data_IF_575898346818
#
_entry.id   IF_575898346818
#
_cell.length_a   1.000
_cell.length_b   1.000
_cell.length_c   1.000
_cell.angle_alpha   90.00
_cell.angle_beta   90.00
_cell.angle_gamma   90.00
#
_symmetry.space_group_name_H-M   'P 1'
#
loop_
_entity.id
_entity.type
_entity.pdbx_description
1 polymer ?
2 non-polymer ?
3 non-polymer ?
4 non-polymer ?
5 non-polymer ?
6 non-polymer ?
7 non-polymer ?
8 water ?
#
# COMPACT_ATOMS: atom_id res chain seq x y z
N UNK A 1 12.92 1.67 -24.13
CA UNK A 1 12.92 2.83 -23.20
C UNK A 1 14.20 3.65 -23.34
N UNK A 2 14.11 4.99 -23.13
CA UNK A 2 15.31 5.82 -23.14
C UNK A 2 16.29 5.44 -22.02
N UNK A 3 17.58 5.64 -22.27
CA UNK A 3 18.64 5.37 -21.28
C UNK A 3 18.59 6.34 -20.11
N UNK A 4 18.19 7.59 -20.36
CA UNK A 4 18.03 8.62 -19.34
C UNK A 4 16.77 9.45 -19.56
N UNK A 5 16.15 9.87 -18.45
CA UNK A 5 14.99 10.75 -18.47
C UNK A 5 15.16 11.80 -17.36
N UNK A 6 14.82 13.05 -17.67
CA UNK A 6 14.73 14.14 -16.67
C UNK A 6 13.52 15.05 -16.93
N UNK A 7 12.52 14.96 -16.05
CA UNK A 7 11.23 15.64 -16.26
C UNK A 7 11.34 17.13 -16.02
N UNK A 8 12.43 17.56 -15.40
CA UNK A 8 12.72 19.00 -15.24
C UNK A 8 12.97 19.67 -16.60
N UNK A 9 13.60 18.94 -17.52
CA UNK A 9 13.79 19.41 -18.91
C UNK A 9 12.48 19.56 -19.69
N UNK A 10 11.41 18.88 -19.22
CA UNK A 10 10.13 18.85 -19.90
C UNK A 10 9.12 19.81 -19.27
N UNK A 11 9.61 20.64 -18.34
CA UNK A 11 8.82 21.70 -17.73
C UNK A 11 7.77 21.21 -16.77
N UNK A 12 7.97 20.02 -16.20
CA UNK A 12 6.94 19.34 -15.38
C UNK A 12 7.24 19.25 -13.89
N UNK A 13 8.30 19.90 -13.42
CA UNK A 13 8.71 19.86 -12.01
C UNK A 13 8.81 21.28 -11.43
N UNK A 14 8.11 21.52 -10.33
CA UNK A 14 8.12 22.83 -9.68
C UNK A 14 9.37 22.98 -8.83
N UNK A 15 9.53 24.14 -8.21
CA UNK A 15 10.69 24.38 -7.35
C UNK A 15 10.66 23.44 -6.14
N UNK A 16 11.85 23.17 -5.60
CA UNK A 16 12.01 22.34 -4.42
C UNK A 16 11.39 23.03 -3.22
N UNK A 17 10.67 22.25 -2.42
CA UNK A 17 9.99 22.76 -1.23
C UNK A 17 10.73 22.36 0.05
N UNK A 18 10.42 23.05 1.14
CA UNK A 18 11.04 22.82 2.43
C UNK A 18 9.99 22.46 3.48
N UNK A 19 9.99 21.20 3.93
CA UNK A 19 8.95 20.76 4.86
C UNK A 19 9.14 21.24 6.31
N UNK A 20 10.36 21.62 6.65
CA UNK A 20 10.73 22.01 8.00
C UNK A 20 10.60 20.86 8.98
N UNK A 21 10.13 21.17 10.18
CA UNK A 21 10.01 20.17 11.24
C UNK A 21 8.72 19.34 11.17
N UNK A 22 7.92 19.55 10.12
CA UNK A 22 6.67 18.83 9.90
C UNK A 22 6.90 17.69 8.91
N UNK A 23 6.53 16.48 9.33
CA UNK A 23 6.71 15.28 8.51
C UNK A 23 5.70 15.15 7.37
N UNK A 24 5.71 16.15 6.47
CA UNK A 24 4.75 16.21 5.38
C UNK A 24 5.34 15.72 4.07
N UNK A 25 6.45 14.96 4.13
CA UNK A 25 7.10 14.44 2.92
C UNK A 25 6.16 13.78 1.93
N UNK A 26 5.22 13.02 2.48
CA UNK A 26 4.19 12.28 1.74
C UNK A 26 3.26 13.22 0.97
N UNK A 27 2.91 14.34 1.59
CA UNK A 27 2.09 15.38 0.97
C UNK A 27 2.85 16.03 -0.20
N UNK A 28 4.12 16.35 0.03
CA UNK A 28 4.95 16.96 -1.00
C UNK A 28 5.20 16.01 -2.17
N UNK A 29 5.39 14.73 -1.87
CA UNK A 29 5.55 13.68 -2.86
C UNK A 29 4.33 13.56 -3.74
N UNK A 30 3.17 13.50 -3.09
CA UNK A 30 1.88 13.39 -3.76
C UNK A 30 1.61 14.59 -4.68
N UNK A 31 1.77 15.80 -4.14
CA UNK A 31 1.51 17.00 -4.95
C UNK A 31 2.48 17.06 -6.13
N UNK A 32 3.74 16.71 -5.92
CA UNK A 32 4.74 16.69 -6.99
C UNK A 32 4.38 15.82 -8.18
N UNK A 33 3.85 14.63 -7.91
CA UNK A 33 3.40 13.73 -8.96
C UNK A 33 2.20 14.33 -9.71
N UNK A 34 1.27 14.94 -8.97
CA UNK A 34 0.07 15.53 -9.60
C UNK A 34 0.43 16.77 -10.46
N UNK A 35 1.40 17.55 -9.99
CA UNK A 35 1.88 18.75 -10.66
C UNK A 35 2.34 18.42 -12.07
N UNK A 36 3.06 17.30 -12.23
CA UNK A 36 3.48 16.85 -13.56
C UNK A 36 2.30 16.52 -14.47
N UNK A 37 1.32 15.79 -13.94
CA UNK A 37 0.13 15.42 -14.69
C UNK A 37 -0.68 16.64 -15.07
N UNK A 38 -0.79 17.60 -14.15
CA UNK A 38 -1.45 18.88 -14.44
C UNK A 38 -0.80 19.64 -15.61
N UNK A 39 0.54 19.71 -15.62
CA UNK A 39 1.27 20.31 -16.74
C UNK A 39 0.99 19.57 -18.05
N UNK A 40 1.10 18.25 -18.02
CA UNK A 40 0.84 17.43 -19.20
C UNK A 40 -0.57 17.62 -19.77
N UNK A 41 -1.56 17.82 -18.89
CA UNK A 41 -2.95 17.97 -19.30
C UNK A 41 -3.29 19.39 -19.76
N UNK A 42 -2.84 20.39 -19.01
CA UNK A 42 -3.32 21.77 -19.18
C UNK A 42 -2.30 22.76 -19.74
N UNK A 43 -1.01 22.45 -19.68
CA UNK A 43 0.04 23.37 -20.08
C UNK A 43 0.58 24.26 -18.97
N UNK A 44 -0.03 24.21 -17.79
CA UNK A 44 0.42 25.06 -16.70
C UNK A 44 1.19 24.27 -15.65
N UNK A 45 2.33 24.81 -15.24
CA UNK A 45 3.10 24.28 -14.13
C UNK A 45 2.74 25.11 -12.91
N UNK A 46 2.17 24.46 -11.90
CA UNK A 46 1.64 25.15 -10.71
C UNK A 46 1.91 24.29 -9.49
N UNK A 47 2.49 24.89 -8.45
CA UNK A 47 2.69 24.20 -7.20
C UNK A 47 1.33 23.98 -6.53
N UNK A 48 1.08 22.75 -6.11
CA UNK A 48 -0.18 22.42 -5.44
C UNK A 48 0.03 22.39 -3.94
N UNK A 49 -1.07 22.56 -3.20
CA UNK A 49 -1.01 22.70 -1.74
C UNK A 49 -0.78 21.39 -0.99
N UNK A 50 0.45 21.19 -0.52
CA UNK A 50 0.76 20.11 0.41
C UNK A 50 0.03 20.32 1.73
N UNK A 51 -0.23 21.58 2.09
CA UNK A 51 -0.89 21.89 3.36
C UNK A 51 -2.32 21.41 3.35
N UNK A 52 -2.99 21.58 2.21
CA UNK A 52 -4.31 21.03 1.95
C UNK A 52 -4.35 19.54 2.30
N UNK A 53 -3.34 18.78 1.86
CA UNK A 53 -3.27 17.35 2.23
C UNK A 53 -3.04 17.14 3.74
N UNK A 54 -2.09 17.86 4.32
CA UNK A 54 -1.78 17.74 5.75
C UNK A 54 -3.00 17.99 6.61
N UNK A 55 -3.76 19.00 6.26
CA UNK A 55 -4.91 19.46 7.05
C UNK A 55 -6.21 18.70 6.76
N UNK A 56 -6.34 18.14 5.56
CA UNK A 56 -7.63 17.61 5.08
C UNK A 56 -7.62 16.11 4.80
N UNK A 57 -6.51 15.57 4.30
CA UNK A 57 -6.33 14.13 4.11
C UNK A 57 -5.81 13.56 5.41
N UNK A 58 -6.71 13.43 6.38
CA UNK A 58 -6.35 13.13 7.74
C UNK A 58 -6.84 11.73 8.15
N UNK A 59 -7.58 11.61 9.25
CA UNK A 59 -7.92 10.32 9.87
C UNK A 59 -8.61 9.34 8.95
N UNK A 60 -9.62 9.84 8.22
CA UNK A 60 -10.38 9.09 7.22
C UNK A 60 -9.49 8.47 6.15
N UNK A 61 -8.32 9.08 5.94
CA UNK A 61 -7.34 8.58 4.96
C UNK A 61 -6.16 7.88 5.61
N UNK A 62 -6.23 7.67 6.92
CA UNK A 62 -5.17 6.94 7.63
C UNK A 62 -3.88 7.72 7.81
N UNK A 63 -3.96 9.03 7.56
CA UNK A 63 -2.82 9.92 7.61
C UNK A 63 -2.76 10.68 8.93
N UNK A 64 -1.56 11.13 9.28
CA UNK A 64 -1.29 11.73 10.58
C UNK A 64 -0.67 13.13 10.46
N UNK A 65 -0.93 13.80 9.34
CA UNK A 65 -0.44 15.17 9.12
C UNK A 65 1.07 15.28 9.23
N UNK A 66 1.54 16.05 10.22
CA UNK A 66 2.99 16.25 10.42
C UNK A 66 3.71 15.05 11.03
N UNK A 67 2.97 13.98 11.30
CA UNK A 67 3.56 12.74 11.79
C UNK A 67 3.49 11.62 10.74
N UNK A 68 3.32 11.99 9.48
CA UNK A 68 3.38 11.03 8.38
C UNK A 68 2.06 10.65 7.73
N UNK A 69 2.16 9.93 6.63
CA UNK A 69 1.01 9.61 5.81
C UNK A 69 1.43 8.92 4.53
N UNK A 70 0.45 8.69 3.65
CA UNK A 70 0.65 7.90 2.42
C UNK A 70 0.29 8.72 1.21
N UNK A 71 1.08 8.58 0.13
CA UNK A 71 0.79 9.27 -1.12
C UNK A 71 -0.48 8.73 -1.77
N UNK A 72 -0.70 7.42 -1.65
CA UNK A 72 -1.85 6.76 -2.28
C UNK A 72 -3.18 7.28 -1.70
N UNK A 73 -3.24 7.36 -0.37
CA UNK A 73 -4.44 7.81 0.32
C UNK A 73 -4.63 9.32 0.16
N UNK A 74 -3.53 10.07 0.03
CA UNK A 74 -3.57 11.48 -0.42
C UNK A 74 -4.25 11.65 -1.79
N UNK A 75 -3.83 10.87 -2.79
CA UNK A 75 -4.48 10.89 -4.10
C UNK A 75 -5.96 10.58 -3.97
N UNK A 76 -6.33 9.60 -3.14
CA UNK A 76 -7.73 9.23 -3.03
C UNK A 76 -8.54 10.33 -2.39
N UNK A 77 -7.96 11.06 -1.44
CA UNK A 77 -8.60 12.26 -0.89
C UNK A 77 -8.90 13.28 -1.99
N UNK A 78 -7.92 13.53 -2.86
CA UNK A 78 -8.11 14.50 -3.94
C UNK A 78 -9.25 14.04 -4.86
N UNK A 79 -9.30 12.73 -5.14
CA UNK A 79 -10.39 12.13 -5.92
C UNK A 79 -11.73 12.33 -5.22
N UNK A 80 -11.83 11.88 -3.97
CA UNK A 80 -13.08 12.00 -3.19
C UNK A 80 -13.51 13.46 -3.02
N UNK A 81 -12.55 14.36 -2.80
CA UNK A 81 -12.80 15.79 -2.54
C UNK A 81 -13.16 16.57 -3.80
N UNK A 82 -12.86 15.99 -4.95
CA UNK A 82 -13.07 16.57 -6.27
C UNK A 82 -12.18 17.79 -6.48
N UNK A 83 -11.05 17.82 -5.77
CA UNK A 83 -10.09 18.87 -5.98
C UNK A 83 -9.06 19.05 -4.89
N UNK A 84 -8.00 19.74 -5.28
CA UNK A 84 -6.95 20.21 -4.39
C UNK A 84 -6.69 21.68 -4.74
N UNK A 85 -6.44 22.48 -3.71
CA UNK A 85 -6.13 23.90 -3.86
C UNK A 85 -4.68 24.11 -4.32
N UNK A 86 -4.42 25.29 -4.87
CA UNK A 86 -3.08 25.73 -5.21
C UNK A 86 -2.31 26.02 -3.94
N UNK A 87 -1.01 25.86 -4.02
CA UNK A 87 -0.14 26.27 -2.94
C UNK A 87 -0.27 27.77 -2.65
N UNK A 88 -0.43 28.57 -3.70
CA UNK A 88 -0.57 30.02 -3.55
C UNK A 88 -1.76 30.41 -2.66
N UNK A 89 -2.90 29.75 -2.88
CA UNK A 89 -4.12 30.01 -2.11
C UNK A 89 -4.13 29.36 -0.73
N UNK A 90 -3.38 28.27 -0.57
CA UNK A 90 -3.35 27.48 0.65
C UNK A 90 -1.88 27.11 0.97
N UNK A 91 -1.07 28.11 1.37
CA UNK A 91 0.37 27.91 1.51
C UNK A 91 0.77 27.06 2.70
N UNK A 92 2.02 26.59 2.66
CA UNK A 92 2.55 25.65 3.64
C UNK A 92 2.96 26.38 4.93
N UNK A 93 2.51 25.83 6.06
CA UNK A 93 2.77 26.41 7.39
C UNK A 93 3.60 25.48 8.30
N UNK A 94 3.93 24.29 7.81
CA UNK A 94 4.69 23.29 8.57
C UNK A 94 4.07 22.95 9.93
N UNK A 95 2.74 22.82 9.95
CA UNK A 95 2.01 22.42 11.15
C UNK A 95 0.66 21.82 10.78
N UNK A 96 0.08 21.08 11.71
CA UNK A 96 -1.26 20.53 11.58
C UNK A 96 -2.26 21.64 11.85
N UNK A 97 -3.22 21.79 10.95
CA UNK A 97 -4.28 22.77 11.11
C UNK A 97 -5.61 22.16 10.73
N UNK A 98 -6.66 22.87 11.05
CA UNK A 98 -8.01 22.54 10.65
C UNK A 98 -8.11 22.63 9.12
N UNK A 99 -8.90 21.74 8.51
CA UNK A 99 -9.08 21.74 7.06
C UNK A 99 -9.69 23.06 6.60
N UNK A 100 -9.02 23.70 5.63
CA UNK A 100 -9.43 25.00 5.09
C UNK A 100 -9.63 24.92 3.58
N UNK A 101 -9.80 23.73 3.04
CA UNK A 101 -10.09 23.58 1.62
C UNK A 101 -11.29 24.43 1.19
N UNK A 102 -11.14 25.10 0.05
CA UNK A 102 -12.22 25.82 -0.59
C UNK A 102 -12.13 25.56 -2.07
N UNK A 103 -13.22 25.07 -2.67
CA UNK A 103 -13.25 24.76 -4.11
C UNK A 103 -12.98 25.97 -5.02
N UNK A 104 -13.19 27.18 -4.49
CA UNK A 104 -12.96 28.41 -5.25
C UNK A 104 -11.47 28.58 -5.58
N UNK A 105 -10.59 27.85 -4.89
CA UNK A 105 -9.17 27.89 -5.15
C UNK A 105 -8.62 26.57 -5.74
N UNK A 106 -9.49 25.75 -6.30
CA UNK A 106 -9.07 24.48 -6.89
C UNK A 106 -8.05 24.73 -8.00
N UNK A 107 -6.94 24.00 -7.97
CA UNK A 107 -5.90 24.04 -9.04
C UNK A 107 -5.77 22.75 -9.82
N UNK A 108 -6.17 21.62 -9.23
CA UNK A 108 -6.11 20.34 -9.91
C UNK A 108 -7.16 19.39 -9.40
N UNK A 109 -7.40 18.36 -10.20
CA UNK A 109 -8.25 17.25 -9.81
C UNK A 109 -7.42 15.98 -9.96
N UNK A 110 -7.97 14.88 -9.47
CA UNK A 110 -7.41 13.56 -9.69
C UNK A 110 -8.58 12.61 -9.97
N UNK A 111 -8.44 11.77 -10.99
CA UNK A 111 -9.48 10.80 -11.36
C UNK A 111 -9.15 9.38 -10.90
N UNK A 112 -7.86 9.09 -10.72
CA UNK A 112 -7.39 7.75 -10.38
C UNK A 112 -5.92 7.78 -10.00
N UNK A 113 -5.46 6.67 -9.42
CA UNK A 113 -4.03 6.46 -9.21
C UNK A 113 -3.70 4.98 -9.42
N UNK A 114 -2.43 4.70 -9.66
CA UNK A 114 -1.93 3.37 -9.94
C UNK A 114 -0.73 3.09 -9.05
N UNK A 115 -0.75 1.95 -8.37
CA UNK A 115 0.33 1.49 -7.51
C UNK A 115 1.09 0.41 -8.27
N UNK A 116 2.41 0.59 -8.42
CA UNK A 116 3.22 -0.32 -9.19
C UNK A 116 3.53 -1.57 -8.36
N UNK A 117 3.84 -2.69 -9.04
CA UNK A 117 4.21 -3.92 -8.32
C UNK A 117 5.49 -3.78 -7.47
N UNK A 118 5.47 -4.44 -6.32
CA UNK A 118 6.55 -4.37 -5.35
C UNK A 118 7.93 -4.75 -5.92
N UNK A 119 8.87 -3.81 -5.79
CA UNK A 119 10.28 -4.06 -6.04
C UNK A 119 10.74 -4.14 -7.49
N UNK A 120 9.84 -3.83 -8.42
CA UNK A 120 10.13 -3.98 -9.84
C UNK A 120 10.65 -2.67 -10.40
N UNK A 121 11.97 -2.56 -10.49
CA UNK A 121 12.64 -1.33 -10.93
C UNK A 121 12.50 -1.12 -12.44
N UNK A 122 12.28 -2.20 -13.17
CA UNK A 122 11.97 -2.12 -14.61
C UNK A 122 10.58 -1.55 -14.91
N UNK A 123 9.59 -1.94 -14.11
CA UNK A 123 8.23 -1.38 -14.23
C UNK A 123 8.26 0.10 -13.81
N UNK A 124 9.07 0.40 -12.81
CA UNK A 124 9.26 1.78 -12.36
C UNK A 124 9.92 2.60 -13.47
N UNK A 125 10.94 2.05 -14.13
CA UNK A 125 11.62 2.76 -15.20
C UNK A 125 10.65 3.09 -16.32
N UNK A 126 9.83 2.12 -16.68
CA UNK A 126 8.83 2.30 -17.72
C UNK A 126 7.82 3.39 -17.39
N UNK A 127 7.35 3.43 -16.14
CA UNK A 127 6.40 4.45 -15.71
C UNK A 127 7.02 5.85 -15.72
N UNK A 128 8.27 5.97 -15.26
CA UNK A 128 8.97 7.27 -15.28
C UNK A 128 9.15 7.75 -16.73
N UNK A 129 9.55 6.85 -17.63
CA UNK A 129 9.76 7.21 -19.03
C UNK A 129 8.44 7.61 -19.74
N UNK A 130 7.37 6.87 -19.48
CA UNK A 130 6.15 6.98 -20.30
C UNK A 130 4.97 7.70 -19.68
N UNK A 131 4.88 7.70 -18.35
CA UNK A 131 3.72 8.25 -17.67
C UNK A 131 4.03 9.60 -16.99
N UNK A 132 5.11 9.66 -16.24
CA UNK A 132 5.50 10.88 -15.51
C UNK A 132 6.27 10.55 -14.25
N UNK A 133 6.65 11.58 -13.49
CA UNK A 133 7.22 11.37 -12.16
C UNK A 133 6.33 10.50 -11.27
N UNK A 134 6.99 9.67 -10.46
CA UNK A 134 6.33 8.63 -9.69
C UNK A 134 6.64 8.85 -8.21
N UNK A 135 5.60 8.93 -7.38
CA UNK A 135 5.77 8.99 -5.94
C UNK A 135 6.34 7.67 -5.41
N UNK A 136 7.32 7.76 -4.53
CA UNK A 136 7.92 6.60 -3.91
C UNK A 136 8.23 6.84 -2.44
N UNK A 137 8.30 5.75 -1.71
CA UNK A 137 8.84 5.71 -0.37
C UNK A 137 10.27 5.22 -0.42
N UNK A 138 11.11 5.79 0.45
CA UNK A 138 12.46 5.29 0.61
C UNK A 138 12.80 5.08 2.10
N UNK A 139 13.79 4.25 2.34
CA UNK A 139 14.42 4.18 3.65
C UNK A 139 15.44 5.33 3.73
N UNK A 140 15.05 6.38 4.45
CA UNK A 140 15.87 7.57 4.61
C UNK A 140 16.40 7.71 6.04
N UNK A 141 16.34 6.62 6.81
CA UNK A 141 16.69 6.60 8.23
C UNK A 141 18.16 6.25 8.48
N UNK A 142 19.05 6.91 7.74
CA UNK A 142 20.49 6.70 7.91
C UNK A 142 21.17 8.06 7.77
N UNK A 143 22.16 8.34 8.64
CA UNK A 143 22.89 9.62 8.56
C UNK A 143 23.46 9.92 7.17
N UNK A 144 23.87 8.88 6.44
CA UNK A 144 24.40 9.08 5.08
C UNK A 144 23.42 9.80 4.14
N UNK A 145 22.13 9.56 4.33
CA UNK A 145 21.07 10.18 3.52
C UNK A 145 21.01 11.68 3.82
N UNK A 146 21.02 12.03 5.11
CA UNK A 146 21.06 13.43 5.57
C UNK A 146 22.30 14.19 5.04
N UNK A 147 23.44 13.51 5.06
CA UNK A 147 24.74 14.11 4.73
C UNK A 147 25.06 14.06 3.24
N UNK A 148 24.17 13.46 2.44
CA UNK A 148 24.40 13.33 1.00
C UNK A 148 24.66 14.70 0.34
N UNK A 149 25.69 14.74 -0.50
CA UNK A 149 26.06 15.96 -1.23
C UNK A 149 26.00 15.82 -2.74
N UNK A 150 26.49 14.70 -3.27
CA UNK A 150 26.58 14.54 -4.70
C UNK A 150 26.87 13.11 -5.12
N UNK A 151 26.68 12.84 -6.41
CA UNK A 151 26.94 11.55 -6.99
C UNK A 151 25.77 10.60 -6.85
N UNK A 152 26.04 9.30 -6.98
CA UNK A 152 25.01 8.28 -6.85
C UNK A 152 25.05 7.74 -5.43
N UNK A 153 23.93 7.90 -4.72
CA UNK A 153 23.83 7.48 -3.32
C UNK A 153 23.70 5.96 -3.20
N UNK A 154 24.58 5.36 -2.41
CA UNK A 154 24.48 3.95 -2.05
C UNK A 154 24.83 3.78 -0.55
N UNK A 155 23.89 3.25 0.23
CA UNK A 155 24.04 3.00 1.65
C UNK A 155 23.88 1.49 1.92
N UNK A 156 24.99 0.80 2.27
CA UNK A 156 24.90 -0.65 2.48
C UNK A 156 24.06 -1.10 3.67
N UNK A 157 23.73 -0.20 4.60
CA UNK A 157 22.79 -0.53 5.69
C UNK A 157 21.34 -0.20 5.36
N UNK A 158 21.08 0.20 4.11
CA UNK A 158 19.72 0.53 3.72
C UNK A 158 18.88 -0.73 3.67
N UNK A 159 17.60 -0.58 3.99
CA UNK A 159 16.63 -1.66 3.96
C UNK A 159 15.54 -1.34 2.95
N UNK A 160 14.66 -2.31 2.73
CA UNK A 160 13.51 -2.14 1.85
C UNK A 160 12.30 -1.63 2.62
N UNK A 161 12.47 -1.36 3.92
CA UNK A 161 11.41 -0.77 4.74
C UNK A 161 11.45 0.74 4.63
N UNK A 162 10.44 1.28 3.97
CA UNK A 162 10.42 2.69 3.59
C UNK A 162 9.76 3.55 4.68
N UNK A 163 10.26 4.77 4.85
CA UNK A 163 9.80 5.66 5.93
C UNK A 163 9.79 7.14 5.52
N UNK A 164 10.00 7.42 4.24
CA UNK A 164 10.13 8.77 3.77
C UNK A 164 9.62 8.86 2.33
N UNK A 165 8.67 9.76 2.10
CA UNK A 165 8.04 9.94 0.78
C UNK A 165 8.80 10.92 -0.08
N UNK A 166 9.15 10.53 -1.30
CA UNK A 166 9.84 11.42 -2.25
C UNK A 166 9.25 11.20 -3.66
N UNK A 167 9.83 11.87 -4.66
CA UNK A 167 9.35 11.81 -6.03
C UNK A 167 10.47 11.50 -7.01
N UNK A 168 10.30 10.44 -7.78
CA UNK A 168 11.23 10.11 -8.87
C UNK A 168 10.86 10.95 -10.09
N UNK A 169 11.77 11.83 -10.47
CA UNK A 169 11.57 12.73 -11.61
C UNK A 169 12.44 12.38 -12.82
N UNK A 170 13.11 11.24 -12.76
CA UNK A 170 13.97 10.83 -13.85
C UNK A 170 14.87 9.67 -13.47
N UNK A 171 15.73 9.28 -14.39
CA UNK A 171 16.75 8.27 -14.13
C UNK A 171 17.90 8.48 -15.11
N UNK A 172 19.04 7.84 -14.83
CA UNK A 172 20.18 7.86 -15.74
C UNK A 172 21.38 7.10 -15.21
N UNK A 173 22.56 7.49 -15.65
CA UNK A 173 23.79 6.91 -15.13
C UNK A 173 24.89 7.95 -15.03
N UNK A 174 25.72 7.82 -14.00
CA UNK A 174 26.86 8.69 -13.79
C UNK A 174 28.07 7.82 -14.05
N UNK A 175 28.68 8.01 -15.22
CA UNK A 175 29.77 7.17 -15.69
C UNK A 175 29.45 5.69 -15.53
N UNK A 176 28.30 5.27 -16.05
CA UNK A 176 27.87 3.87 -15.96
C UNK A 176 27.14 3.47 -14.69
N UNK A 177 27.34 4.20 -13.60
CA UNK A 177 26.66 3.95 -12.32
C UNK A 177 25.20 4.46 -12.40
N UNK A 178 24.25 3.53 -12.38
CA UNK A 178 22.86 3.86 -12.67
C UNK A 178 22.16 4.45 -11.46
N UNK A 179 21.29 5.44 -11.67
CA UNK A 179 20.58 6.11 -10.58
C UNK A 179 19.11 6.42 -10.93
N UNK A 180 18.33 6.67 -9.86
CA UNK A 180 17.03 7.34 -9.92
C UNK A 180 17.27 8.79 -9.50
N UNK A 181 16.67 9.74 -10.23
CA UNK A 181 16.70 11.18 -9.89
C UNK A 181 15.50 11.50 -9.01
N UNK A 182 15.76 11.81 -7.75
CA UNK A 182 14.74 11.96 -6.73
C UNK A 182 14.66 13.42 -6.26
N UNK A 183 13.45 13.99 -6.33
CA UNK A 183 13.13 15.28 -5.72
C UNK A 183 12.72 15.06 -4.27
N UNK A 184 13.49 15.66 -3.34
CA UNK A 184 13.17 15.66 -1.92
C UNK A 184 12.41 16.95 -1.55
N UNK A 185 11.89 17.01 -0.32
CA UNK A 185 11.23 18.19 0.23
C UNK A 185 11.96 18.70 1.48
N UNK A 186 13.28 18.66 1.41
CA UNK A 186 14.12 19.14 2.50
C UNK A 186 14.86 20.44 2.13
N UNK A 187 14.29 21.24 1.23
CA UNK A 187 14.82 22.55 0.88
C UNK A 187 15.89 22.53 -0.21
N UNK A 188 16.29 23.73 -0.63
CA UNK A 188 17.18 23.84 -1.78
C UNK A 188 18.64 23.51 -1.48
N UNK A 189 18.98 23.29 -0.22
CA UNK A 189 20.37 23.02 0.16
C UNK A 189 20.68 21.55 0.43
N UNK A 190 19.66 20.71 0.49
CA UNK A 190 19.87 19.28 0.66
C UNK A 190 20.43 18.68 -0.64
N UNK A 191 21.45 17.85 -0.53
CA UNK A 191 21.93 17.05 -1.66
C UNK A 191 22.36 17.93 -2.81
N UNK A 192 21.91 17.56 -4.02
CA UNK A 192 22.22 18.31 -5.23
C UNK A 192 21.11 19.33 -5.44
N UNK A 193 21.22 20.41 -4.67
CA UNK A 193 20.24 21.51 -4.66
C UNK A 193 18.78 21.05 -4.61
N UNK A 194 18.52 20.13 -3.69
CA UNK A 194 17.17 19.62 -3.46
C UNK A 194 16.97 18.18 -3.91
N UNK A 195 17.88 17.69 -4.73
CA UNK A 195 17.73 16.38 -5.37
C UNK A 195 18.75 15.38 -4.82
N UNK A 196 18.43 14.09 -4.94
CA UNK A 196 19.37 13.02 -4.61
C UNK A 196 19.31 12.00 -5.73
N UNK A 197 20.47 11.62 -6.24
CA UNK A 197 20.55 10.53 -7.22
C UNK A 197 20.82 9.22 -6.44
N UNK A 198 19.85 8.30 -6.51
CA UNK A 198 19.86 7.09 -5.68
C UNK A 198 20.09 5.85 -6.54
N UNK A 199 20.91 4.92 -6.04
CA UNK A 199 21.28 3.72 -6.81
C UNK A 199 20.09 2.99 -7.44
N UNK A 200 20.24 2.66 -8.72
CA UNK A 200 19.21 2.02 -9.52
C UNK A 200 19.71 0.65 -9.97
N UNK A 201 18.78 -0.32 -9.99
CA UNK A 201 19.09 -1.71 -10.34
C UNK A 201 20.18 -2.29 -9.43
N UNK A 202 20.11 -1.87 -8.17
CA UNK A 202 20.96 -2.43 -7.11
C UNK A 202 20.07 -3.10 -6.08
N UNK A 203 19.18 -3.97 -6.55
CA UNK A 203 18.36 -4.78 -5.67
C UNK A 203 17.39 -3.98 -4.84
N UNK A 204 16.63 -3.11 -5.51
CA UNK A 204 15.61 -2.30 -4.85
C UNK A 204 16.22 -1.54 -3.68
N UNK A 205 17.25 -0.78 -4.00
CA UNK A 205 18.09 -0.19 -2.96
C UNK A 205 17.32 0.88 -2.18
N UNK A 206 17.33 0.74 -0.85
CA UNK A 206 16.60 1.64 0.06
C UNK A 206 15.09 1.60 -0.15
N UNK A 207 14.59 0.53 -0.78
CA UNK A 207 13.16 0.35 -1.03
C UNK A 207 12.53 1.29 -2.04
N UNK A 208 13.32 1.79 -2.96
CA UNK A 208 12.85 2.82 -3.88
C UNK A 208 11.69 2.33 -4.78
N UNK A 209 11.70 1.04 -5.13
CA UNK A 209 10.61 0.44 -5.89
C UNK A 209 9.65 -0.38 -5.03
N UNK A 210 9.71 -0.22 -3.71
CA UNK A 210 8.82 -0.95 -2.80
C UNK A 210 7.39 -0.50 -2.91
N UNK A 211 7.16 0.81 -2.90
CA UNK A 211 5.81 1.34 -2.95
C UNK A 211 5.65 2.55 -3.88
N UNK A 212 5.77 2.34 -5.19
CA UNK A 212 5.60 3.43 -6.15
C UNK A 212 4.15 3.63 -6.56
N UNK A 213 3.76 4.89 -6.77
CA UNK A 213 2.43 5.23 -7.29
C UNK A 213 2.47 6.52 -8.11
N UNK A 214 1.53 6.62 -9.05
CA UNK A 214 1.31 7.87 -9.77
C UNK A 214 -0.18 8.13 -9.99
N UNK A 215 -0.58 9.41 -9.94
CA UNK A 215 -1.94 9.84 -10.17
C UNK A 215 -2.22 10.20 -11.62
N UNK A 216 -3.50 10.31 -11.94
CA UNK A 216 -3.93 10.88 -13.22
C UNK A 216 -5.01 11.92 -12.97
N UNK A 217 -5.02 12.96 -13.79
CA UNK A 217 -5.93 14.10 -13.62
C UNK A 217 -7.39 13.72 -13.86
N UNK B 1 -24.40 -5.98 -9.16
CA UNK B 1 -23.77 -7.10 -8.39
C UNK B 1 -24.81 -7.88 -7.58
N UNK B 2 -24.52 -9.16 -7.26
CA UNK B 2 -25.38 -9.87 -6.29
C UNK B 2 -25.48 -9.12 -4.97
N UNK B 3 -26.63 -9.22 -4.30
CA UNK B 3 -26.85 -8.53 -3.03
C UNK B 3 -26.04 -9.11 -1.89
N UNK B 4 -25.72 -10.40 -1.99
CA UNK B 4 -24.86 -11.05 -1.02
C UNK B 4 -23.96 -12.09 -1.68
N UNK B 5 -22.81 -12.33 -1.06
CA UNK B 5 -21.83 -13.31 -1.50
C UNK B 5 -21.26 -14.04 -0.28
N UNK B 6 -21.01 -15.33 -0.43
CA UNK B 6 -20.34 -16.13 0.60
C UNK B 6 -19.53 -17.22 -0.09
N UNK B 7 -18.21 -17.02 -0.16
CA UNK B 7 -17.33 -17.92 -0.88
C UNK B 7 -17.20 -19.28 -0.21
N UNK B 8 -17.58 -19.37 1.06
CA UNK B 8 -17.69 -20.66 1.74
C UNK B 8 -18.71 -21.59 1.06
N UNK B 9 -19.77 -21.03 0.49
CA UNK B 9 -20.77 -21.82 -0.24
C UNK B 9 -20.24 -22.41 -1.55
N UNK B 10 -19.19 -21.81 -2.11
CA UNK B 10 -18.58 -22.34 -3.34
C UNK B 10 -17.36 -23.23 -3.04
N UNK B 11 -17.13 -23.54 -1.76
CA UNK B 11 -16.01 -24.39 -1.34
C UNK B 11 -14.63 -23.79 -1.54
N UNK B 12 -14.53 -22.46 -1.47
CA UNK B 12 -13.29 -21.75 -1.79
C UNK B 12 -12.50 -21.26 -0.56
N UNK B 13 -12.98 -21.60 0.64
CA UNK B 13 -12.38 -21.12 1.87
C UNK B 13 -11.98 -22.30 2.76
N UNK B 14 -10.73 -22.33 3.18
CA UNK B 14 -10.20 -23.39 4.03
C UNK B 14 -10.64 -23.14 5.46
N UNK B 15 -10.41 -24.13 6.31
CA UNK B 15 -10.72 -24.03 7.75
C UNK B 15 -9.99 -22.84 8.38
N UNK B 16 -10.62 -22.24 9.38
CA UNK B 16 -10.03 -21.16 10.15
C UNK B 16 -8.78 -21.66 10.87
N UNK B 17 -7.74 -20.82 10.86
CA UNK B 17 -6.45 -21.14 11.46
C UNK B 17 -6.29 -20.39 12.78
N UNK B 18 -5.30 -20.82 13.57
CA UNK B 18 -4.99 -20.22 14.87
C UNK B 18 -3.52 -19.78 14.87
N UNK B 19 -3.29 -18.46 14.82
CA UNK B 19 -1.94 -17.90 14.65
C UNK B 19 -1.11 -17.93 15.94
N UNK B 20 -1.75 -18.02 17.09
CA UNK B 20 -1.05 -18.09 18.36
C UNK B 20 -0.41 -16.76 18.69
N UNK B 21 0.72 -16.80 19.40
CA UNK B 21 1.46 -15.59 19.79
C UNK B 21 2.50 -15.16 18.75
N UNK B 22 2.21 -15.41 17.49
CA UNK B 22 3.02 -14.96 16.38
C UNK B 22 2.14 -14.05 15.54
N UNK B 23 2.61 -12.84 15.28
CA UNK B 23 1.86 -11.86 14.49
C UNK B 23 1.93 -12.14 13.00
N UNK B 24 1.41 -13.30 12.59
CA UNK B 24 1.44 -13.78 11.22
C UNK B 24 0.09 -13.62 10.51
N UNK B 25 -0.76 -12.70 10.99
CA UNK B 25 -2.07 -12.49 10.37
C UNK B 25 -1.97 -12.16 8.88
N UNK B 26 -1.00 -11.34 8.52
CA UNK B 26 -0.70 -10.95 7.14
C UNK B 26 -0.44 -12.17 6.27
N UNK B 27 0.22 -13.17 6.83
CA UNK B 27 0.56 -14.40 6.11
C UNK B 27 -0.67 -15.27 5.93
N UNK B 28 -1.46 -15.37 6.99
CA UNK B 28 -2.78 -15.98 6.93
C UNK B 28 -3.75 -15.30 5.96
N UNK B 29 -3.80 -13.97 5.95
CA UNK B 29 -4.64 -13.23 4.99
C UNK B 29 -4.20 -13.54 3.57
N UNK B 30 -2.92 -13.46 3.29
CA UNK B 30 -2.41 -13.69 1.93
C UNK B 30 -2.68 -15.11 1.41
N UNK B 31 -2.43 -16.14 2.22
CA UNK B 31 -2.64 -17.53 1.76
C UNK B 31 -4.12 -17.83 1.56
N UNK B 32 -4.95 -17.30 2.45
CA UNK B 32 -6.39 -17.33 2.32
C UNK B 32 -6.92 -16.85 1.00
N UNK B 33 -6.45 -15.69 0.54
CA UNK B 33 -6.83 -15.20 -0.78
C UNK B 33 -6.36 -16.10 -1.93
N UNK B 34 -5.14 -16.63 -1.84
CA UNK B 34 -4.58 -17.48 -2.91
C UNK B 34 -5.24 -18.84 -2.93
N UNK B 35 -5.63 -19.34 -1.75
CA UNK B 35 -6.32 -20.63 -1.61
C UNK B 35 -7.59 -20.65 -2.45
N UNK B 36 -8.32 -19.52 -2.42
CA UNK B 36 -9.55 -19.38 -3.21
C UNK B 36 -9.27 -19.43 -4.71
N UNK B 37 -8.25 -18.70 -5.14
CA UNK B 37 -7.84 -18.68 -6.55
C UNK B 37 -7.39 -20.05 -7.05
N UNK B 38 -6.63 -20.77 -6.22
CA UNK B 38 -6.25 -22.15 -6.51
C UNK B 38 -7.45 -23.07 -6.75
N UNK B 39 -8.45 -22.99 -5.87
CA UNK B 39 -9.69 -23.75 -6.01
C UNK B 39 -10.41 -23.39 -7.30
N UNK B 40 -10.55 -22.10 -7.58
CA UNK B 40 -11.18 -21.66 -8.81
C UNK B 40 -10.48 -22.20 -10.06
N UNK B 41 -9.16 -22.27 -10.01
CA UNK B 41 -8.31 -22.63 -11.16
C UNK B 41 -8.13 -24.14 -11.34
N UNK B 42 -7.99 -24.86 -10.23
CA UNK B 42 -7.67 -26.28 -10.26
C UNK B 42 -8.83 -27.18 -9.79
N UNK B 43 -9.79 -26.62 -9.06
CA UNK B 43 -10.89 -27.40 -8.48
C UNK B 43 -10.56 -28.03 -7.14
N UNK B 44 -9.33 -27.83 -6.65
CA UNK B 44 -8.91 -28.42 -5.38
C UNK B 44 -8.70 -27.37 -4.28
N UNK B 45 -9.34 -27.60 -3.13
CA UNK B 45 -9.14 -26.76 -1.94
C UNK B 45 -7.95 -27.26 -1.12
N UNK B 46 -6.91 -26.44 -1.01
CA UNK B 46 -5.68 -26.81 -0.32
C UNK B 46 -5.22 -25.66 0.55
N UNK B 47 -5.02 -25.93 1.85
CA UNK B 47 -4.38 -24.95 2.72
C UNK B 47 -2.95 -24.70 2.31
N UNK B 48 -2.59 -23.42 2.21
CA UNK B 48 -1.25 -23.02 1.81
C UNK B 48 -0.48 -22.55 3.05
N UNK B 49 0.84 -22.56 2.92
CA UNK B 49 1.74 -22.38 4.05
C UNK B 49 1.94 -20.93 4.48
N UNK B 50 1.32 -20.55 5.59
CA UNK B 50 1.58 -19.26 6.22
C UNK B 50 3.01 -19.20 6.76
N UNK B 51 3.50 -20.33 7.26
CA UNK B 51 4.87 -20.43 7.76
C UNK B 51 5.93 -20.17 6.67
N UNK B 52 5.68 -20.66 5.46
CA UNK B 52 6.52 -20.39 4.30
C UNK B 52 6.68 -18.87 4.11
N UNK B 53 5.58 -18.13 4.19
CA UNK B 53 5.64 -16.67 4.16
C UNK B 53 6.41 -16.07 5.34
N UNK B 54 6.12 -16.49 6.57
CA UNK B 54 6.82 -15.98 7.77
C UNK B 54 8.33 -16.13 7.64
N UNK B 55 8.77 -17.29 7.15
CA UNK B 55 10.18 -17.67 7.11
C UNK B 55 10.88 -17.13 5.89
N UNK B 56 10.16 -16.98 4.79
CA UNK B 56 10.79 -16.72 3.49
C UNK B 56 10.51 -15.35 2.86
N UNK B 57 9.32 -14.79 3.09
CA UNK B 57 8.99 -13.44 2.62
C UNK B 57 9.37 -12.51 3.77
N UNK B 58 10.66 -12.18 3.83
CA UNK B 58 11.24 -11.51 4.99
C UNK B 58 11.70 -10.08 4.62
N UNK B 59 12.96 -9.72 4.88
CA UNK B 59 13.44 -8.34 4.76
C UNK B 59 13.34 -7.76 3.35
N UNK B 60 13.67 -8.59 2.36
CA UNK B 60 13.56 -8.23 0.95
C UNK B 60 12.16 -7.72 0.61
N UNK B 61 11.16 -8.16 1.37
CA UNK B 61 9.76 -7.83 1.15
C UNK B 61 9.20 -6.89 2.22
N UNK B 62 10.07 -6.37 3.09
CA UNK B 62 9.67 -5.48 4.16
C UNK B 62 8.85 -6.11 5.28
N UNK B 63 8.87 -7.44 5.33
CA UNK B 63 8.10 -8.20 6.32
C UNK B 63 8.97 -8.62 7.49
N UNK B 64 8.32 -8.84 8.62
CA UNK B 64 9.03 -9.08 9.87
C UNK B 64 8.51 -10.33 10.58
N UNK B 65 8.06 -11.31 9.79
CA UNK B 65 7.61 -12.60 10.32
C UNK B 65 6.54 -12.44 11.39
N UNK B 66 6.85 -12.93 12.59
CA UNK B 66 5.93 -12.87 13.74
C UNK B 66 5.70 -11.48 14.30
N UNK B 67 6.46 -10.49 13.81
CA UNK B 67 6.27 -9.10 14.18
C UNK B 67 5.60 -8.27 13.07
N UNK B 68 4.89 -8.93 12.16
CA UNK B 68 4.09 -8.23 11.15
C UNK B 68 4.65 -8.22 9.74
N UNK B 69 3.80 -7.85 8.79
CA UNK B 69 4.16 -7.82 7.37
C UNK B 69 2.98 -7.36 6.55
N UNK B 70 3.14 -7.43 5.22
CA UNK B 70 2.10 -7.01 4.26
C UNK B 70 1.65 -8.17 3.37
N UNK B 71 0.37 -8.18 3.06
CA UNK B 71 -0.21 -9.16 2.16
C UNK B 71 0.28 -8.94 0.75
N UNK B 72 0.40 -7.68 0.33
CA UNK B 72 0.81 -7.39 -1.05
C UNK B 72 2.24 -7.84 -1.33
N UNK B 73 3.15 -7.57 -0.40
CA UNK B 73 4.54 -7.99 -0.56
C UNK B 73 4.70 -9.50 -0.38
N UNK B 74 3.81 -10.11 0.40
CA UNK B 74 3.70 -11.57 0.45
C UNK B 74 3.34 -12.15 -0.91
N UNK B 75 2.42 -11.51 -1.64
CA UNK B 75 2.02 -11.99 -2.96
C UNK B 75 3.21 -11.91 -3.92
N UNK B 76 3.96 -10.80 -3.85
CA UNK B 76 5.13 -10.62 -4.71
C UNK B 76 6.22 -11.65 -4.45
N UNK B 77 6.42 -12.03 -3.19
CA UNK B 77 7.35 -13.12 -2.87
C UNK B 77 6.95 -14.43 -3.57
N UNK B 78 5.66 -14.73 -3.57
CA UNK B 78 5.18 -15.95 -4.21
C UNK B 78 5.44 -15.89 -5.72
N UNK B 79 5.16 -14.73 -6.33
CA UNK B 79 5.46 -14.51 -7.75
C UNK B 79 6.96 -14.69 -8.04
N UNK B 80 7.79 -14.00 -7.26
CA UNK B 80 9.25 -14.03 -7.41
C UNK B 80 9.84 -15.41 -7.20
N UNK B 81 9.33 -16.10 -6.18
CA UNK B 81 9.77 -17.43 -5.80
C UNK B 81 9.26 -18.56 -6.70
N UNK B 82 8.27 -18.22 -7.53
CA UNK B 82 7.60 -19.16 -8.44
C UNK B 82 6.81 -20.22 -7.70
N UNK B 83 6.39 -19.93 -6.47
CA UNK B 83 5.60 -20.88 -5.72
C UNK B 83 5.52 -20.68 -4.22
N UNK B 84 4.54 -21.35 -3.65
CA UNK B 84 4.36 -21.45 -2.21
C UNK B 84 4.03 -22.91 -1.90
N UNK B 85 4.55 -23.40 -0.79
CA UNK B 85 4.30 -24.77 -0.38
C UNK B 85 2.93 -24.91 0.30
N UNK B 86 2.43 -26.14 0.34
CA UNK B 86 1.22 -26.46 1.11
C UNK B 86 1.47 -26.31 2.61
N UNK B 87 0.40 -26.05 3.35
CA UNK B 87 0.46 -26.03 4.79
C UNK B 87 0.86 -27.42 5.34
N UNK B 88 0.33 -28.48 4.73
CA UNK B 88 0.67 -29.86 5.12
C UNK B 88 2.19 -30.14 5.08
N UNK B 89 2.84 -29.69 4.01
CA UNK B 89 4.28 -29.91 3.80
C UNK B 89 5.19 -28.99 4.62
N UNK B 90 4.66 -27.85 5.03
CA UNK B 90 5.43 -26.79 5.66
C UNK B 90 4.53 -26.21 6.74
N UNK B 91 4.37 -26.94 7.86
CA UNK B 91 3.38 -26.59 8.88
C UNK B 91 3.70 -25.33 9.67
N UNK B 92 2.65 -24.78 10.29
CA UNK B 92 2.75 -23.52 10.99
C UNK B 92 3.17 -23.73 12.43
N UNK B 93 4.22 -23.02 12.84
CA UNK B 93 4.86 -23.20 14.13
C UNK B 93 4.76 -21.99 15.06
N UNK B 94 4.15 -20.90 14.56
CA UNK B 94 3.99 -19.68 15.33
C UNK B 94 5.34 -19.19 15.86
N UNK B 95 6.36 -19.31 15.02
CA UNK B 95 7.66 -18.73 15.32
C UNK B 95 8.44 -18.46 14.03
N UNK B 96 9.44 -17.60 14.16
CA UNK B 96 10.32 -17.24 13.05
C UNK B 96 11.35 -18.34 12.89
N UNK B 97 11.41 -18.91 11.68
CA UNK B 97 12.37 -19.96 11.39
C UNK B 97 13.16 -19.67 10.13
N UNK B 98 14.16 -20.51 9.90
CA UNK B 98 14.94 -20.52 8.67
C UNK B 98 14.01 -20.81 7.49
N UNK B 99 14.27 -20.21 6.32
CA UNK B 99 13.49 -20.50 5.12
C UNK B 99 13.75 -21.90 4.63
N UNK B 100 12.67 -22.68 4.53
CA UNK B 100 12.77 -24.09 4.16
C UNK B 100 11.89 -24.40 2.95
N UNK B 101 11.59 -23.40 2.13
CA UNK B 101 10.88 -23.63 0.89
C UNK B 101 11.56 -24.71 0.03
N UNK B 102 10.73 -25.59 -0.53
CA UNK B 102 11.15 -26.61 -1.49
C UNK B 102 10.07 -26.69 -2.57
N UNK B 103 10.47 -26.62 -3.83
CA UNK B 103 9.51 -26.62 -4.93
C UNK B 103 8.78 -27.95 -5.11
N UNK B 104 9.32 -29.03 -4.54
CA UNK B 104 8.65 -30.33 -4.64
C UNK B 104 7.44 -30.43 -3.72
N UNK B 105 7.28 -29.44 -2.83
CA UNK B 105 6.07 -29.31 -2.02
C UNK B 105 5.17 -28.14 -2.42
N UNK B 106 5.44 -27.57 -3.59
CA UNK B 106 4.66 -26.44 -4.10
C UNK B 106 3.21 -26.86 -4.38
N UNK B 107 2.28 -26.11 -3.80
CA UNK B 107 0.85 -26.33 -4.00
C UNK B 107 0.16 -25.18 -4.75
N UNK B 108 0.83 -24.02 -4.86
CA UNK B 108 0.27 -22.89 -5.60
C UNK B 108 1.34 -22.00 -6.22
N UNK B 109 0.94 -21.30 -7.28
CA UNK B 109 1.70 -20.19 -7.83
C UNK B 109 0.87 -18.88 -7.76
N UNK B 110 1.54 -17.77 -8.09
CA UNK B 110 0.93 -16.45 -8.25
C UNK B 110 1.61 -15.73 -9.43
N UNK B 111 0.81 -15.13 -10.32
CA UNK B 111 1.35 -14.41 -11.46
C UNK B 111 1.24 -12.90 -11.28
N UNK B 112 0.33 -12.45 -10.40
CA UNK B 112 0.13 -11.03 -10.16
C UNK B 112 -0.76 -10.79 -8.96
N UNK B 113 -0.91 -9.52 -8.59
CA UNK B 113 -1.83 -9.12 -7.53
C UNK B 113 -2.34 -7.71 -7.85
N UNK B 114 -3.47 -7.35 -7.27
CA UNK B 114 -4.12 -6.08 -7.52
C UNK B 114 -4.48 -5.44 -6.20
N UNK B 115 -4.08 -4.17 -6.04
CA UNK B 115 -4.47 -3.40 -4.86
C UNK B 115 -5.64 -2.49 -5.26
N UNK B 116 -6.70 -2.53 -4.46
CA UNK B 116 -7.90 -1.77 -4.76
C UNK B 116 -7.76 -0.33 -4.24
N UNK B 117 -8.47 0.62 -4.87
CA UNK B 117 -8.46 2.01 -4.41
C UNK B 117 -8.94 2.23 -2.98
N UNK B 118 -8.32 3.20 -2.32
CA UNK B 118 -8.46 3.41 -0.89
C UNK B 118 -9.88 3.75 -0.47
N UNK B 119 -10.42 2.92 0.44
CA UNK B 119 -11.70 3.20 1.09
C UNK B 119 -12.96 3.01 0.26
N UNK B 120 -12.82 2.46 -0.94
CA UNK B 120 -13.92 2.33 -1.90
C UNK B 120 -14.64 1.00 -1.70
N UNK B 121 -15.71 1.04 -0.91
CA UNK B 121 -16.40 -0.18 -0.49
C UNK B 121 -17.21 -0.81 -1.62
N UNK B 122 -17.66 0.02 -2.57
CA UNK B 122 -18.30 -0.42 -3.80
C UNK B 122 -17.35 -1.22 -4.71
N UNK B 123 -16.10 -0.77 -4.77
CA UNK B 123 -15.07 -1.43 -5.57
C UNK B 123 -14.65 -2.77 -4.92
N UNK B 124 -14.61 -2.77 -3.59
CA UNK B 124 -14.36 -3.99 -2.81
C UNK B 124 -15.47 -5.00 -3.02
N UNK B 125 -16.73 -4.53 -2.98
CA UNK B 125 -17.89 -5.38 -3.21
C UNK B 125 -17.77 -6.07 -4.58
N UNK B 126 -17.44 -5.28 -5.59
CA UNK B 126 -17.25 -5.79 -6.95
C UNK B 126 -16.15 -6.85 -7.02
N UNK B 127 -15.01 -6.60 -6.36
CA UNK B 127 -13.91 -7.55 -6.36
C UNK B 127 -14.27 -8.85 -5.64
N UNK B 128 -14.99 -8.73 -4.52
CA UNK B 128 -15.46 -9.91 -3.79
C UNK B 128 -16.44 -10.73 -4.65
N UNK B 129 -17.38 -10.08 -5.33
CA UNK B 129 -18.32 -10.78 -6.22
C UNK B 129 -17.65 -11.42 -7.46
N UNK B 130 -16.81 -10.66 -8.15
CA UNK B 130 -16.27 -11.05 -9.46
C UNK B 130 -14.92 -11.75 -9.46
N UNK B 131 -14.11 -11.55 -8.43
CA UNK B 131 -12.76 -12.11 -8.40
C UNK B 131 -12.56 -13.19 -7.35
N UNK B 132 -13.07 -12.94 -6.14
CA UNK B 132 -12.92 -13.88 -5.05
C UNK B 132 -12.63 -13.16 -3.74
N UNK B 133 -12.37 -13.92 -2.68
CA UNK B 133 -11.97 -13.34 -1.39
C UNK B 133 -10.78 -12.35 -1.53
N UNK B 134 -10.83 -11.31 -0.71
CA UNK B 134 -9.92 -10.18 -0.82
C UNK B 134 -9.22 -9.95 0.51
N UNK B 135 -7.89 -9.85 0.45
CA UNK B 135 -7.07 -9.59 1.62
C UNK B 135 -7.26 -8.15 2.02
N UNK B 136 -7.54 -7.92 3.30
CA UNK B 136 -7.72 -6.57 3.84
C UNK B 136 -7.02 -6.41 5.20
N UNK B 137 -6.74 -5.17 5.55
CA UNK B 137 -6.39 -4.78 6.90
C UNK B 137 -7.62 -4.19 7.59
N UNK B 138 -7.72 -4.44 8.89
CA UNK B 138 -8.71 -3.81 9.75
C UNK B 138 -8.06 -3.29 11.01
N UNK B 139 -8.75 -2.34 11.63
CA UNK B 139 -8.41 -1.84 12.95
C UNK B 139 -9.07 -2.78 13.98
N UNK B 140 -8.26 -3.71 14.49
CA UNK B 140 -8.70 -4.69 15.48
C UNK B 140 -8.15 -4.41 16.88
N UNK B 141 -7.87 -3.15 17.19
CA UNK B 141 -7.20 -2.77 18.45
C UNK B 141 -8.19 -2.64 19.61
N UNK B 142 -9.47 -2.54 19.33
CA UNK B 142 -10.42 -2.10 20.34
C UNK B 142 -10.94 -3.30 21.12
N UNK B 143 -11.02 -3.18 22.47
CA UNK B 143 -11.47 -4.29 23.33
C UNK B 143 -12.71 -5.05 22.83
N UNK B 144 -13.66 -4.32 22.21
CA UNK B 144 -14.88 -4.92 21.64
C UNK B 144 -14.62 -5.96 20.54
N UNK B 145 -13.53 -5.80 19.79
CA UNK B 145 -13.20 -6.71 18.70
C UNK B 145 -12.94 -8.12 19.23
N UNK B 146 -12.16 -8.20 20.30
CA UNK B 146 -11.80 -9.47 20.92
C UNK B 146 -13.02 -10.21 21.48
N UNK B 147 -14.01 -9.43 21.94
CA UNK B 147 -15.18 -9.95 22.62
C UNK B 147 -16.40 -10.17 21.72
N UNK B 148 -16.23 -9.95 20.41
CA UNK B 148 -17.33 -10.12 19.46
C UNK B 148 -17.80 -11.58 19.39
N UNK B 149 -19.12 -11.76 19.43
CA UNK B 149 -19.74 -13.09 19.43
C UNK B 149 -20.68 -13.25 18.25
N UNK B 150 -21.54 -12.26 18.02
CA UNK B 150 -22.56 -12.40 16.99
C UNK B 150 -23.01 -11.07 16.43
N UNK B 151 -23.88 -11.12 15.42
CA UNK B 151 -24.48 -9.92 14.85
C UNK B 151 -23.54 -9.23 13.88
N UNK B 152 -23.72 -7.91 13.72
CA UNK B 152 -22.85 -7.10 12.85
C UNK B 152 -22.07 -6.12 13.73
N UNK B 153 -20.75 -6.25 13.67
CA UNK B 153 -19.83 -5.45 14.49
C UNK B 153 -19.79 -3.99 14.05
N UNK B 154 -20.22 -3.11 14.94
CA UNK B 154 -20.05 -1.68 14.78
C UNK B 154 -19.43 -1.08 16.06
N UNK B 155 -18.25 -0.49 15.91
CA UNK B 155 -17.52 0.10 17.01
C UNK B 155 -17.27 1.60 16.74
N UNK B 156 -18.01 2.49 17.43
CA UNK B 156 -17.80 3.93 17.33
C UNK B 156 -16.35 4.40 17.49
N UNK B 157 -15.57 3.73 18.32
CA UNK B 157 -14.15 4.09 18.51
C UNK B 157 -13.22 3.58 17.42
N UNK B 158 -13.76 2.90 16.41
CA UNK B 158 -12.92 2.35 15.33
C UNK B 158 -12.32 3.48 14.48
N UNK B 159 -11.13 3.22 13.94
CA UNK B 159 -10.44 4.16 13.07
C UNK B 159 -10.16 3.48 11.74
N UNK B 160 -9.66 4.24 10.78
CA UNK B 160 -9.23 3.71 9.50
C UNK B 160 -7.74 3.33 9.52
N UNK B 161 -7.12 3.38 10.69
CA UNK B 161 -5.74 2.97 10.87
C UNK B 161 -5.67 1.47 11.18
N UNK B 162 -5.28 0.69 10.18
CA UNK B 162 -5.38 -0.76 10.24
C UNK B 162 -4.13 -1.37 10.83
N UNK B 163 -4.31 -2.44 11.62
CA UNK B 163 -3.23 -3.08 12.37
C UNK B 163 -3.27 -4.60 12.29
N UNK B 164 -4.19 -5.14 11.49
CA UNK B 164 -4.49 -6.57 11.52
C UNK B 164 -4.94 -7.06 10.14
N UNK B 165 -4.26 -8.06 9.61
CA UNK B 165 -4.57 -8.64 8.31
C UNK B 165 -5.61 -9.74 8.42
N UNK B 166 -6.67 -9.61 7.62
CA UNK B 166 -7.77 -10.59 7.60
C UNK B 166 -8.23 -10.83 6.14
N UNK B 167 -9.29 -11.62 5.97
CA UNK B 167 -9.78 -12.01 4.65
C UNK B 167 -11.29 -11.83 4.54
N UNK B 168 -11.72 -10.97 3.61
CA UNK B 168 -13.13 -10.80 3.27
C UNK B 168 -13.55 -11.92 2.34
N UNK B 169 -14.42 -12.79 2.83
CA UNK B 169 -14.88 -13.96 2.05
C UNK B 169 -16.33 -13.78 1.57
N UNK B 170 -16.91 -12.62 1.85
CA UNK B 170 -18.24 -12.33 1.38
C UNK B 170 -18.79 -11.03 1.94
N UNK B 171 -20.08 -10.81 1.67
CA UNK B 171 -20.81 -9.65 2.15
C UNK B 171 -22.31 -9.99 2.11
N UNK B 172 -23.11 -9.19 2.80
CA UNK B 172 -24.55 -9.41 2.80
C UNK B 172 -25.24 -8.42 3.72
N UNK B 173 -26.44 -8.78 4.16
CA UNK B 173 -27.20 -8.02 5.14
C UNK B 173 -27.81 -8.95 6.19
N UNK B 174 -27.82 -8.51 7.44
CA UNK B 174 -28.36 -9.28 8.53
C UNK B 174 -29.16 -8.35 9.40
N UNK B 175 -30.47 -8.54 9.42
CA UNK B 175 -31.39 -7.78 10.26
C UNK B 175 -31.26 -6.28 9.99
N UNK B 176 -31.18 -5.95 8.71
CA UNK B 176 -31.13 -4.57 8.26
C UNK B 176 -29.76 -3.91 8.31
N UNK B 177 -28.72 -4.66 8.65
CA UNK B 177 -27.35 -4.14 8.73
C UNK B 177 -26.50 -4.80 7.66
N UNK B 178 -25.91 -3.98 6.79
CA UNK B 178 -24.99 -4.49 5.81
C UNK B 178 -23.67 -4.86 6.48
N UNK B 179 -23.07 -5.94 6.02
CA UNK B 179 -21.84 -6.44 6.61
C UNK B 179 -20.85 -6.99 5.56
N UNK B 180 -19.59 -7.03 5.95
CA UNK B 180 -18.55 -7.78 5.29
C UNK B 180 -18.31 -9.03 6.11
N UNK B 181 -18.19 -10.19 5.45
CA UNK B 181 -17.89 -11.46 6.12
C UNK B 181 -16.39 -11.66 6.10
N UNK B 182 -15.81 -11.65 7.30
CA UNK B 182 -14.38 -11.59 7.51
C UNK B 182 -13.88 -12.85 8.24
N UNK B 183 -12.91 -13.52 7.61
CA UNK B 183 -12.20 -14.65 8.20
C UNK B 183 -10.98 -14.16 8.97
N UNK B 184 -10.96 -14.41 10.27
CA UNK B 184 -9.84 -14.04 11.14
C UNK B 184 -8.91 -15.25 11.31
N UNK B 185 -7.78 -15.07 12.00
CA UNK B 185 -6.82 -16.16 12.23
C UNK B 185 -6.52 -16.36 13.73
N UNK B 186 -7.56 -16.27 14.56
CA UNK B 186 -7.45 -16.50 16.00
C UNK B 186 -8.24 -17.76 16.41
N UNK B 187 -8.31 -18.74 15.50
CA UNK B 187 -9.01 -20.00 15.78
C UNK B 187 -10.52 -19.92 15.71
N UNK B 188 -11.18 -21.03 15.99
CA UNK B 188 -12.65 -21.13 15.98
C UNK B 188 -13.30 -20.54 17.25
N UNK B 189 -12.53 -20.29 18.30
CA UNK B 189 -13.08 -19.66 19.52
C UNK B 189 -13.52 -18.20 19.29
N UNK B 190 -12.79 -17.50 18.43
CA UNK B 190 -13.13 -16.12 18.09
C UNK B 190 -14.43 -16.01 17.29
N UNK B 191 -15.29 -15.08 17.71
CA UNK B 191 -16.47 -14.71 16.96
C UNK B 191 -17.35 -15.89 16.61
N UNK B 192 -17.84 -15.88 15.37
CA UNK B 192 -18.67 -16.97 14.87
C UNK B 192 -17.82 -18.01 14.17
N UNK B 193 -17.27 -18.94 14.95
CA UNK B 193 -16.40 -20.01 14.46
C UNK B 193 -15.20 -19.45 13.66
N UNK B 194 -14.67 -18.33 14.13
CA UNK B 194 -13.50 -17.69 13.53
C UNK B 194 -13.80 -16.54 12.59
N UNK B 195 -15.09 -16.26 12.40
CA UNK B 195 -15.57 -15.20 11.51
C UNK B 195 -16.15 -14.03 12.28
N UNK B 196 -16.06 -12.85 11.67
CA UNK B 196 -16.68 -11.64 12.18
C UNK B 196 -17.41 -10.93 11.01
N UNK B 197 -18.66 -10.57 11.25
CA UNK B 197 -19.39 -9.70 10.34
C UNK B 197 -19.15 -8.28 10.75
N UNK B 198 -18.52 -7.51 9.87
CA UNK B 198 -18.14 -6.14 10.15
C UNK B 198 -18.99 -5.18 9.32
N UNK B 199 -19.39 -4.08 9.94
CA UNK B 199 -20.27 -3.09 9.30
C UNK B 199 -19.78 -2.67 7.91
N UNK B 200 -20.71 -2.70 6.94
CA UNK B 200 -20.45 -2.33 5.55
C UNK B 200 -21.25 -1.10 5.17
N UNK B 201 -20.64 -0.29 4.30
CA UNK B 201 -21.15 1.01 3.89
C UNK B 201 -21.43 1.91 5.09
N UNK B 202 -20.54 1.85 6.07
CA UNK B 202 -20.63 2.72 7.25
C UNK B 202 -19.34 3.53 7.36
N UNK B 203 -18.98 4.22 6.28
CA UNK B 203 -17.84 5.10 6.28
C UNK B 203 -16.51 4.38 6.42
N UNK B 204 -16.32 3.32 5.64
CA UNK B 204 -15.08 2.52 5.71
C UNK B 204 -14.73 2.17 7.15
N UNK B 205 -15.67 1.49 7.79
CA UNK B 205 -15.62 1.21 9.21
C UNK B 205 -14.47 0.27 9.57
N UNK B 206 -13.68 0.69 10.57
CA UNK B 206 -12.46 0.00 10.97
C UNK B 206 -11.43 -0.15 9.83
N UNK B 207 -11.53 0.68 8.79
CA UNK B 207 -10.56 0.65 7.71
C UNK B 207 -10.63 -0.57 6.84
N UNK B 208 -11.79 -1.22 6.81
CA UNK B 208 -11.93 -2.49 6.12
C UNK B 208 -11.58 -2.40 4.61
N UNK B 209 -11.90 -1.28 3.98
CA UNK B 209 -11.58 -1.07 2.55
C UNK B 209 -10.39 -0.14 2.32
N UNK B 210 -9.58 0.10 3.36
CA UNK B 210 -8.41 0.97 3.29
C UNK B 210 -7.31 0.37 2.42
N UNK B 211 -6.97 -0.91 2.65
CA UNK B 211 -5.89 -1.58 1.93
C UNK B 211 -6.26 -2.99 1.45
N UNK B 212 -7.19 -3.10 0.48
CA UNK B 212 -7.59 -4.38 -0.06
C UNK B 212 -6.73 -4.87 -1.24
N UNK B 213 -6.47 -6.17 -1.29
CA UNK B 213 -5.72 -6.77 -2.39
C UNK B 213 -6.13 -8.23 -2.66
N UNK B 214 -5.97 -8.66 -3.91
CA UNK B 214 -6.21 -10.05 -4.25
C UNK B 214 -5.18 -10.51 -5.28
N UNK B 215 -4.71 -11.77 -5.15
CA UNK B 215 -3.77 -12.38 -6.07
C UNK B 215 -4.47 -13.07 -7.23
N UNK B 216 -3.70 -13.39 -8.24
CA UNK B 216 -4.19 -14.24 -9.32
C UNK B 216 -3.12 -15.29 -9.59
N UNK B 217 -3.56 -16.49 -9.96
CA UNK B 217 -2.68 -17.65 -10.09
C UNK B 217 -1.79 -17.58 -11.33
X LIG C 1 18.46 22.93 5.68
X LIG C 1 17.65 24.10 5.48
X LIG C 1 19.24 22.96 6.99
X LIG C 1 20.65 23.03 6.73
X LIG C 1 21.45 22.92 7.91
X LIG C 1 22.85 23.48 7.66
X LIG C 1 22.81 24.54 6.70
X LIG D 1 -7.57 29.30 2.60
X LIG D 1 -6.03 28.48 3.05
X LIG D 1 -8.42 29.81 4.11
X LIG D 1 -8.59 28.20 1.60
X LIG E 1 7.23 9.93 6.45
X LIG E 1 6.64 8.87 7.05
X LIG E 1 6.30 8.98 8.40
X LIG E 1 6.58 10.15 9.10
X LIG E 1 7.19 11.22 8.46
X LIG E 1 7.53 11.08 7.12
X LIG E 1 6.35 7.63 6.24
X LIG E 1 6.17 7.75 4.85
X LIG E 1 5.89 6.61 4.07
X LIG E 1 5.77 5.37 4.68
X LIG E 1 5.95 5.25 6.06
X LIG E 1 6.22 6.38 6.83
X LIG E 1 5.50 4.24 3.90
X LIG E 1 4.90 3.04 4.38
X LIG E 1 4.40 2.25 3.18
X LIG E 1 3.83 0.89 3.58
X LIG E 1 8.15 12.17 6.34
X LIG E 1 8.23 13.35 6.75
X LIG E 1 5.71 6.76 2.58
X LIG E 1 4.55 6.24 2.23
X LIG E 1 6.66 6.16 1.89
X LIG E 1 5.75 8.03 2.28
X LIG F 1 16.04 18.85 6.11
X LIG F 1 17.12 18.06 6.37
X LIG F 1 16.99 16.90 7.12
X LIG F 1 15.73 16.52 7.58
X LIG F 1 14.62 17.31 7.29
X LIG F 1 14.82 18.46 6.55
X LIG F 1 18.40 18.59 5.85
X LIG F 1 19.65 18.22 6.38
X LIG F 1 20.87 18.76 5.89
X LIG F 1 20.83 19.71 4.84
X LIG F 1 19.59 20.08 4.30
X LIG F 1 18.41 19.55 4.81
X LIG F 1 22.02 20.21 4.37
X LIG F 1 22.19 21.64 4.33
X LIG F 1 23.28 22.06 3.34
X LIG F 1 24.67 21.96 3.95
X LIG F 1 25.05 20.56 4.37
X LIG F 1 13.75 19.34 6.18
X LIG F 1 12.96 20.09 5.79
X LIG F 1 22.16 18.30 6.53
X LIG F 1 23.14 17.85 5.68
X LIG F 1 22.03 17.29 7.40
X LIG F 1 22.76 19.27 7.25
X LIG F 1 26.66 19.07 5.57
X LIG F 1 26.74 18.21 4.32
X LIG F 1 25.35 18.17 3.72
X LIG F 1 24.99 19.58 3.22
X LIG F 1 26.36 20.52 5.15
X LIG F 1 27.32 16.83 4.56
X LIG G 1 11.44 -23.97 -9.50
X LIG G 1 11.67 -22.70 -10.16
X LIG G 1 12.69 -24.72 -9.40
X LIG G 1 10.92 -23.74 -8.16
X LIG G 1 10.47 -24.74 -10.28
X LIG H 1 -7.32 -28.75 3.32
X LIG H 1 -5.97 -28.44 3.10
X LIG H 1 -7.78 -28.03 4.56
X LIG H 1 -7.40 -26.68 4.45
X LIG H 1 -9.30 -28.11 4.76
X LIG H 1 -9.84 -26.80 4.81
X LIG I 1 -7.47 -24.36 15.09
X LIG I 1 -7.99 -23.43 14.17
X LIG I 1 -8.52 -24.87 16.09
X LIG I 1 -9.47 -25.70 15.44
X LIG I 1 -9.26 -23.72 16.77
X LIG I 1 -8.54 -23.24 17.88
X LIG J 1 -0.46 -7.34 11.70
X LIG J 1 0.34 -6.25 11.54
X LIG J 1 1.48 -6.12 12.34
X LIG J 1 1.78 -7.11 13.28
X LIG J 1 0.93 -8.21 13.42
X LIG J 1 -0.18 -8.34 12.59
X LIG J 1 -0.04 -5.23 10.51
X LIG J 1 -0.76 -5.66 9.41
X LIG J 1 -1.16 -4.74 8.42
X LIG J 1 -0.82 -3.39 8.54
X LIG J 1 -0.09 -2.97 9.66
X LIG J 1 0.29 -3.88 10.64
X LIG J 1 -1.22 -2.51 7.55
X LIG J 1 -0.73 -1.17 7.35
X LIG J 1 -1.01 -0.70 5.93
X LIG J 1 -1.12 -9.47 12.79
X LIG J 1 -2.33 -9.36 12.46
X LIG J 1 -1.94 -5.23 7.25
X LIG J 1 -1.34 -4.95 6.10
X LIG J 1 -3.13 -4.67 7.22
X LIG J 1 -2.06 -6.54 7.35
#
# INVERSE_FOLDING_TARGET
LPDSVDWREKGCVTEVKYQGSCGACWAFSAVGALEAQLKLKTGKLVSLSAQNLVDCSTEKYGNKGCNGGFMTTAFQYIIDNKGIDSDASYPYKAMDQKCQYDSKYRAATCSKYTELPYGREDVLKEAVANKGPVSVGVDARHPSFFLYRSGVYYEPSCTQNVNHGVLVVGYGDLNGKEYWLVKNSWGHNFGEEGYIRMARNKGNHCGIASFPSYPEI
LPDSVDWREKGCVTEVKYQGSCGACWAFSAVGALEAQLKLKTGKLVSLSAQNLVDCSTEKYGNKGCNGGFMTTAFQYIIDNKGIDSDASYPYKAMDQKCQYDSKYRAATCSKYTELPYGREDVLKEAVANKGPVSVGVDARHPSFFLYRSGVYYEPSCTQNVNHGVLVVGYGDLNGKEYWLVKNSWGHNFGEEGYIRMARNKGNHCGIASFPSYPEI
PEG C1 O1 C2 O2 C3 C4 O4
DMS S O C1 C2
935 N1 C2 C3 C4 C5 C6 C7 C8 C9 C10 C11 C12 O13 C14 C15 C16 C18 N19 C20 F21 F22 F23
93N N1 C2 C3 C4 C5 C6 C7 C8 C9 C10 C11 C12 O13 C14 C15 C16 N17 C18 N19 C20 F21 F22 F23 C24 N25 C26 C27 C28 C29
SO4 S O1 O2 O3 O4
GOL C1 O1 C2 O2 C3 O3
GOL C1 O1 C2 O2 C3 O3
935 N1 C2 C3 C4 C5 C6 C7 C8 C9 C10 C11 C12 O13 C14 C15 C18 N19 C20 F21 F22 F23
#
